data_IF_634472421973
#
_entry.id   IF_634472421973
#
_cell.length_a   1.000
_cell.length_b   1.000
_cell.length_c   1.000
_cell.angle_alpha   90.00
_cell.angle_beta   90.00
_cell.angle_gamma   90.00
#
_symmetry.space_group_name_H-M   'P 1'
#
loop_
_entity.id
_entity.type
_entity.pdbx_description
1 polymer ?
#
# COMPACT_ATOMS: atom_id res chain seq x y z
N UNK A 1 -3.60 -12.05 5.55
CA UNK A 1 -4.35 -11.04 5.37
C UNK A 1 -4.02 -10.17 6.62
N UNK A 2 -3.46 -8.37 6.19
CA UNK A 2 -3.63 -7.70 7.00
C UNK A 2 -5.01 -6.74 7.00
N UNK A 3 -4.88 -6.20 8.26
CA UNK A 3 -6.47 -5.16 8.42
C UNK A 3 -6.22 -3.88 9.08
N UNK A 4 -6.00 -2.94 8.51
CA UNK A 4 -5.48 -1.57 9.48
C UNK A 4 -6.61 -0.51 8.99
N UNK A 5 -7.00 0.13 9.99
CA UNK A 5 -7.10 -0.16 11.35
C UNK A 5 -7.72 -1.40 11.41
N UNK A 6 -7.19 -2.17 12.49
CA UNK A 6 -7.70 -3.91 13.35
C UNK A 6 -9.39 -3.17 13.76
N UNK A 7 -10.10 -4.72 13.40
CA UNK A 7 -11.28 -4.63 13.66
C UNK A 7 -12.09 -4.06 15.03
N UNK A 8 -11.14 -4.02 16.10
CA UNK A 8 -10.85 -3.57 17.37
C UNK A 8 -11.00 -2.24 17.44
N UNK A 9 -9.93 -2.13 16.80
CA UNK A 9 -9.33 -0.24 16.68
C UNK A 9 -10.59 0.48 16.11
N UNK A 10 -11.00 0.03 14.82
CA UNK A 10 -12.15 0.62 14.33
C UNK A 10 -13.18 1.09 15.16
N UNK A 11 -13.39 0.40 16.16
CA UNK A 11 -14.68 0.80 16.92
C UNK A 11 -13.88 2.00 18.26
N UNK A 12 -13.64 1.72 18.63
CA UNK A 12 -12.24 2.28 19.68
C UNK A 12 -11.71 3.46 19.29
N UNK A 13 -11.15 3.65 18.26
CA UNK A 13 -9.76 4.75 18.17
C UNK A 13 -10.41 4.79 15.87
N UNK A 14 -11.42 5.39 16.09
CA UNK A 14 -11.92 5.94 14.94
C UNK A 14 -10.78 6.61 14.30
N UNK A 15 -10.44 6.34 13.11
CA UNK A 15 -9.39 7.36 12.10
C UNK A 15 -10.49 7.66 11.14
N UNK A 16 -10.89 9.29 11.18
CA UNK A 16 -11.68 9.97 10.52
C UNK A 16 -11.74 9.95 9.11
N UNK A 17 -9.90 9.78 8.82
CA UNK A 17 -9.52 9.40 7.71
C UNK A 17 -8.95 8.16 6.62
N UNK A 18 -9.70 6.88 7.57
CA UNK A 18 -8.88 5.75 7.42
C UNK A 18 -9.99 5.50 6.44
N UNK A 19 -9.14 4.85 5.16
CA UNK A 19 -9.76 4.09 3.85
C UNK A 19 -10.17 2.81 4.25
N UNK A 20 -11.53 2.30 4.44
CA UNK A 20 -12.06 0.74 4.55
C UNK A 20 -11.67 0.02 3.36
N UNK A 21 -10.94 -0.32 3.24
CA UNK A 21 -10.60 -0.98 2.00
C UNK A 21 -10.07 -2.24 1.70
N UNK A 22 -10.14 -3.00 0.21
CA UNK A 22 -10.04 -4.30 0.24
C UNK A 22 -9.22 -4.31 -1.13
N UNK A 23 -7.87 -4.99 -0.86
CA UNK A 23 -6.78 -5.19 -2.06
C UNK A 23 -7.37 -6.89 -2.52
N UNK A 24 -7.80 -6.96 -3.73
CA UNK A 24 -7.39 -8.32 -4.93
C UNK A 24 -5.51 -8.32 -5.19
N UNK A 25 -5.05 -9.21 -5.25
CA UNK A 25 -4.00 -9.45 -6.14
C UNK A 25 -3.77 -10.62 -6.40
N UNK A 26 -3.01 -10.69 -7.88
CA UNK A 26 -2.83 -11.77 -8.73
C UNK A 26 -1.47 -11.54 -9.05
N UNK A 27 -1.04 -12.99 -9.33
CA UNK A 27 0.58 -13.08 -9.51
C UNK A 27 0.23 -13.04 -11.00
N UNK A 28 1.34 -12.43 -11.84
CA UNK A 28 1.77 -12.27 -13.03
C UNK A 28 3.09 -12.83 -13.88
N UNK A 29 2.78 -14.03 -14.24
CA UNK A 29 4.02 -14.66 -14.45
C UNK A 29 4.91 -13.85 -15.75
N UNK A 30 4.12 -13.43 -16.48
CA UNK A 30 4.50 -12.93 -17.73
C UNK A 30 5.91 -11.51 -17.36
N UNK A 31 5.19 -10.63 -16.12
CA UNK A 31 5.80 -9.35 -16.10
C UNK A 31 6.63 -9.93 -14.58
N UNK A 32 6.69 -11.14 -14.13
CA UNK A 32 7.20 -11.61 -12.81
C UNK A 32 6.74 -10.71 -11.58
N UNK A 33 5.33 -10.00 -11.65
CA UNK A 33 4.57 -8.85 -10.53
C UNK A 33 3.25 -9.49 -10.25
N UNK A 34 2.65 -8.83 -9.35
CA UNK A 34 1.68 -8.69 -9.07
C UNK A 34 0.82 -7.57 -9.74
N UNK A 35 -0.39 -7.98 -10.06
CA UNK A 35 -1.34 -7.13 -10.82
C UNK A 35 -2.04 -6.65 -9.39
N UNK A 36 -2.78 -5.77 -8.90
CA UNK A 36 -2.94 -5.28 -7.61
C UNK A 36 -4.46 -4.33 -8.24
N UNK A 37 -5.27 -4.73 -7.33
CA UNK A 37 -6.94 -3.79 -7.20
C UNK A 37 -6.79 -3.40 -5.86
N UNK A 38 -6.40 -2.43 -5.80
CA UNK A 38 -7.06 -1.84 -4.18
C UNK A 38 -8.51 -0.70 -4.39
N UNK A 39 -9.73 -1.24 -3.78
CA UNK A 39 -10.63 -0.61 -4.00
C UNK A 39 -11.27 0.08 -2.69
N UNK A 40 -12.06 1.19 -2.44
CA UNK A 40 -12.16 1.85 -1.53
C UNK A 40 -13.81 2.62 -1.71
N UNK A 41 -14.13 3.51 -0.97
CA UNK A 41 -15.08 3.70 -1.31
C UNK A 41 -15.04 5.36 -1.99
N UNK A 42 -15.94 5.57 -3.50
CA UNK A 42 -15.73 6.24 -4.29
C UNK A 42 -14.43 5.99 -5.15
N UNK A 43 -13.67 5.30 -5.10
CA UNK A 43 -12.79 4.44 -6.28
C UNK A 43 -12.06 3.09 -5.83
N UNK A 44 -11.33 2.94 -6.95
CA UNK A 44 -10.46 2.12 -7.13
C UNK A 44 -8.89 2.76 -7.84
N UNK A 45 -7.78 2.18 -7.16
CA UNK A 45 -6.35 2.05 -7.63
C UNK A 45 -6.15 0.34 -8.06
N UNK A 46 -5.56 1.08 -9.48
CA UNK A 46 -4.68 0.03 -9.59
C UNK A 46 -3.10 -0.26 -9.77
N UNK A 47 -2.47 -0.80 -9.08
CA UNK A 47 -0.84 -1.23 -9.38
C UNK A 47 0.05 -2.29 -9.95
N UNK A 48 0.98 -2.19 -10.04
CA UNK A 48 1.67 -2.90 -10.19
C UNK A 48 2.44 -3.30 -8.87
N UNK A 49 3.04 -4.48 -8.10
CA UNK A 49 3.58 -4.68 -7.08
C UNK A 49 4.99 -5.69 -7.65
N UNK A 50 5.94 -5.10 -7.09
CA UNK A 50 7.39 -5.77 -7.39
C UNK A 50 8.27 -5.45 -5.77
N UNK A 51 9.20 -6.95 -6.29
CA UNK A 51 10.26 -6.36 -4.49
C UNK A 51 11.31 -5.97 -5.79
N UNK A 52 11.85 -4.83 -4.68
CA UNK A 52 12.87 -3.97 -5.08
C UNK A 52 13.66 -4.06 -3.84
N UNK A 53 14.99 -5.06 -3.57
CA UNK A 53 15.90 -5.40 -2.74
C UNK A 53 14.96 -5.90 -1.54
N UNK A 54 15.22 -5.16 -0.43
CA UNK A 54 13.96 -5.59 1.18
C UNK A 54 12.76 -4.96 1.45
N UNK A 55 12.48 -4.42 -0.14
CA UNK A 55 11.03 -3.51 0.47
C UNK A 55 10.05 -3.92 -1.14
N UNK A 56 8.74 -4.27 -1.21
CA UNK A 56 7.87 -4.41 -1.81
C UNK A 56 7.48 -2.78 -1.84
N UNK A 57 7.35 -2.95 -3.72
CA UNK A 57 7.04 -1.47 -4.18
C UNK A 57 5.73 -1.61 -4.98
N UNK A 58 4.66 -1.34 -4.77
CA UNK A 58 3.35 -1.03 -5.89
C UNK A 58 3.57 0.26 -6.38
N UNK A 59 3.71 0.64 -7.55
CA UNK A 59 3.23 1.48 -9.15
C UNK A 59 1.62 1.45 -8.85
N UNK A 60 0.90 2.76 -8.87
CA UNK A 60 -0.12 3.03 -9.48
C UNK A 60 0.12 2.82 -11.18
N UNK A 61 -0.89 2.19 -11.89
CA UNK A 61 -0.18 1.76 -13.42
C UNK A 61 -0.54 3.00 -14.41
N UNK A 62 -1.62 4.01 -14.02
CA UNK A 62 -1.98 4.51 -15.28
C UNK A 62 -1.51 6.20 -15.56
N UNK A 63 -0.92 6.76 -14.54
CA UNK A 63 0.07 7.63 -14.16
C UNK A 63 1.33 7.34 -13.52
N UNK A 64 1.39 6.31 -12.62
CA UNK A 64 2.55 6.37 -12.42
C UNK A 64 3.25 7.56 -11.00
N UNK A 65 2.49 7.98 -10.73
CA UNK A 65 2.57 9.07 -9.69
C UNK A 65 2.68 8.99 -8.16
N UNK A 66 1.78 7.54 -7.93
CA UNK A 66 2.01 6.95 -6.82
C UNK A 66 2.73 5.71 -6.24
N UNK A 67 3.26 5.77 -5.28
CA UNK A 67 3.62 4.18 -4.80
C UNK A 67 3.59 4.01 -3.93
N UNK A 68 3.16 2.75 -3.22
CA UNK A 68 2.90 2.09 -2.08
C UNK A 68 4.12 1.31 -1.86
N UNK A 69 4.76 1.67 -1.08
CA UNK A 69 5.99 0.87 -0.41
C UNK A 69 5.95 0.43 0.91
N UNK A 70 6.24 -1.04 1.19
CA UNK A 70 6.28 -1.62 2.16
C UNK A 70 8.14 -2.08 2.05
N UNK A 71 8.35 -1.61 3.65
CA UNK A 71 10.01 -1.17 4.12
C UNK A 71 9.66 -2.32 5.48
N UNK A 72 11.16 -2.42 5.83
CA UNK A 72 11.31 -2.77 7.61
C UNK A 72 10.51 -4.30 7.81
N UNK A 73 10.26 -4.85 6.84
CA UNK A 73 9.30 -6.18 6.52
C UNK A 73 10.06 -7.33 7.80
N UNK A 74 9.55 -7.67 8.58
CA UNK A 74 9.74 -8.44 9.56
C UNK A 74 8.50 -9.39 9.81
N UNK A 75 8.64 -10.87 10.28
CA UNK A 75 7.48 -11.48 10.34
C UNK A 75 6.29 -11.27 11.42
N UNK A 76 6.88 -9.99 12.08
CA UNK A 76 5.95 -9.75 12.82
C UNK A 76 5.39 -7.82 12.43
N UNK A 77 5.97 -7.47 11.56
CA UNK A 77 6.10 -5.91 11.55
C UNK A 77 6.20 -5.43 10.29
N UNK A 78 6.08 -4.10 9.69
CA UNK A 78 5.99 -3.35 8.71
C UNK A 78 5.98 -2.15 8.40
N UNK A 79 6.57 -1.23 7.85
CA UNK A 79 6.32 0.34 7.89
C UNK A 79 5.92 0.07 6.01
N UNK A 80 4.54 1.14 6.33
CA UNK A 80 3.94 1.03 4.89
C UNK A 80 4.63 3.16 4.69
N UNK A 81 4.38 3.65 3.61
CA UNK A 81 4.35 4.71 3.05
C UNK A 81 3.47 4.52 1.66
N UNK A 82 2.91 5.83 1.78
CA UNK A 82 2.28 6.00 0.15
C UNK A 82 3.44 7.36 -0.31
N UNK A 83 4.09 7.11 -1.45
CA UNK A 83 4.76 8.65 -1.88
C UNK A 83 3.87 8.80 -2.97
N UNK A 84 4.16 10.10 -3.42
CA UNK A 84 3.69 10.80 -4.44
C UNK A 84 4.84 11.14 -5.40
N UNK A 85 4.85 11.17 -6.39
CA UNK A 85 5.91 11.80 -6.85
C UNK A 85 5.73 13.19 -7.48
N UNK A 86 6.98 13.70 -7.43
CA UNK A 86 7.04 15.70 -7.25
C UNK A 86 7.58 15.84 -8.90
N UNK A 87 7.18 17.71 -9.39
CA UNK A 87 7.19 17.78 -10.66
C UNK A 87 8.75 17.78 -10.89
N UNK A 88 9.62 17.70 -9.94
CA UNK A 88 11.14 17.46 -10.39
C UNK A 88 11.88 15.77 -10.52
N UNK A 89 10.48 14.56 -10.18
CA UNK A 89 10.88 13.36 -10.70
C UNK A 89 10.85 12.80 -9.51
N UNK A 90 11.39 13.66 -7.93
CA UNK A 90 11.39 12.56 -7.11
C UNK A 90 10.62 12.40 -6.06
N UNK A 91 10.82 11.57 -5.27
CA UNK A 91 9.14 10.68 -4.20
C UNK A 91 9.07 11.47 -3.10
N UNK A 92 8.23 11.81 -2.37
CA UNK A 92 7.71 12.31 -1.38
C UNK A 92 6.93 11.51 -0.56
N UNK A 93 7.14 11.42 0.99
CA UNK A 93 5.89 10.56 1.40
C UNK A 93 4.71 11.68 2.12
N UNK A 94 3.51 10.98 1.11
CA UNK A 94 2.56 11.78 2.07
C UNK A 94 1.73 11.30 3.00
N UNK A 95 2.04 9.63 3.01
CA UNK A 95 1.71 9.40 4.60
C UNK A 95 2.13 8.25 4.92
N UNK A 96 2.46 8.34 6.55
CA UNK A 96 3.45 6.57 6.63
C UNK A 96 2.41 6.04 7.62
N UNK A 97 2.35 4.59 8.21
CA UNK A 97 2.00 3.71 9.60
C UNK A 97 2.82 2.76 9.55
N UNK A 98 3.06 2.85 10.51
CA UNK A 98 3.71 1.15 11.37
C UNK A 98 3.14 0.03 11.27
N UNK A 99 2.92 -1.16 11.09
CA UNK A 99 2.08 -2.23 11.23
C UNK A 99 2.64 -3.07 11.87
N UNK A 100 2.32 -3.54 13.36
CA UNK A 100 2.79 -4.79 14.10
C UNK A 100 1.39 -5.82 13.98
N UNK A 101 1.93 -7.27 13.62
CA UNK A 101 0.70 -8.31 14.21
C UNK A 101 0.58 -8.47 15.59
N UNK A 102 -0.55 -8.32 16.59
CA UNK A 102 -0.88 -8.39 17.64
C UNK A 102 -2.08 -9.85 17.39
#
# INVERSE_FOLDING_TARGET
MFICPSRKARIKDYQPDAAYATTVRMYNPNTEAWDILYTELGGATQLEGKREGNRIVQTEINEKNIQWVFSEITATSFRWQRMVKCPDDTWETEAELFAVRR
#
